data_IF_650401372641
#
_entry.id   IF_650401372641
#
_cell.length_a   1.000
_cell.length_b   1.000
_cell.length_c   1.000
_cell.angle_alpha   90.00
_cell.angle_beta   90.00
_cell.angle_gamma   90.00
#
_symmetry.space_group_name_H-M   'P 1'
#
loop_
_entity.id
_entity.type
_entity.pdbx_description
1 polymer ?
#
# COMPACT_ATOMS: atom_id res chain seq x y z
N UNK A 1 -26.62 -28.41 12.89
CA UNK A 1 -27.25 -27.01 12.75
C UNK A 1 -26.68 -26.37 12.20
N UNK A 2 -26.32 -26.28 10.75
CA UNK A 2 -25.51 -24.87 10.36
C UNK A 2 -26.30 -23.92 9.85
N UNK A 3 -25.92 -22.77 11.00
CA UNK A 3 -26.21 -21.54 11.08
C UNK A 3 -25.26 -20.96 9.97
N UNK A 4 -25.67 -21.31 8.60
CA UNK A 4 -25.12 -20.41 7.53
C UNK A 4 -25.47 -19.17 7.58
N UNK A 5 -25.01 -18.38 8.90
CA UNK A 5 -24.53 -17.08 9.15
C UNK A 5 -24.07 -15.92 7.29
N UNK A 6 -24.59 -15.33 7.16
CA UNK A 6 -24.42 -14.44 5.99
C UNK A 6 -23.00 -14.31 5.93
N UNK A 7 -22.44 -14.59 4.50
CA UNK A 7 -21.74 -14.60 4.23
C UNK A 7 -20.48 -13.54 4.09
N UNK A 8 -19.90 -12.98 5.28
CA UNK A 8 -19.03 -11.91 5.69
C UNK A 8 -18.00 -11.61 4.76
N UNK A 9 -18.67 -10.18 3.96
CA UNK A 9 -17.81 -9.31 2.99
C UNK A 9 -16.49 -9.27 3.75
N UNK A 10 -15.45 -9.30 2.91
CA UNK A 10 -14.21 -8.71 3.49
C UNK A 10 -14.01 -7.36 3.77
N UNK A 11 -14.51 -6.54 2.54
CA UNK A 11 -14.56 -5.45 2.20
C UNK A 11 -15.16 -4.48 3.18
N UNK A 12 -16.49 -4.91 3.39
CA UNK A 12 -17.32 -4.12 4.64
C UNK A 12 -16.93 -4.71 6.06
N UNK A 13 -16.27 -5.80 6.42
CA UNK A 13 -15.16 -5.90 7.46
C UNK A 13 -14.04 -4.67 7.81
N UNK A 14 -13.31 -4.57 6.50
CA UNK A 14 -12.30 -4.03 6.17
C UNK A 14 -12.79 -2.43 6.72
N UNK A 15 -13.48 -2.11 6.05
CA UNK A 15 -14.88 -0.73 6.42
C UNK A 15 -15.00 -0.22 7.53
N UNK A 16 -15.83 -1.22 8.06
CA UNK A 16 -16.43 -1.47 9.94
C UNK A 16 -14.71 -0.94 10.60
N UNK A 17 -13.63 -2.19 10.23
CA UNK A 17 -12.72 -1.98 11.06
C UNK A 17 -11.46 -0.23 10.91
N UNK A 18 -11.84 -0.45 9.96
CA UNK A 18 -10.86 1.50 9.67
C UNK A 18 -11.71 2.38 10.17
N UNK A 19 -13.21 2.42 9.64
CA UNK A 19 -14.15 3.89 9.54
C UNK A 19 -15.08 3.84 10.87
N UNK A 20 -15.55 2.46 11.13
CA UNK A 20 -16.40 2.03 12.60
C UNK A 20 -16.15 2.05 13.53
N UNK A 21 -14.83 1.95 13.89
CA UNK A 21 -14.32 1.27 15.57
C UNK A 21 -12.90 2.76 15.47
N UNK A 22 -12.71 2.87 17.52
CA UNK A 22 -11.91 3.44 17.65
C UNK A 22 -10.53 3.05 17.72
N UNK A 23 -9.30 3.53 17.20
CA UNK A 23 -8.13 2.87 17.23
C UNK A 23 -7.41 3.31 18.76
N UNK A 24 -6.83 2.23 18.86
CA UNK A 24 -6.07 2.08 20.36
C UNK A 24 -4.48 2.25 20.29
N UNK A 25 -4.12 1.88 21.47
CA UNK A 25 -2.95 2.37 21.29
C UNK A 25 -1.71 1.15 20.76
N UNK A 26 -1.92 0.12 21.03
CA UNK A 26 -1.31 -1.14 20.29
C UNK A 26 -1.99 -1.50 19.19
N UNK A 27 -1.70 -2.01 17.76
CA UNK A 27 -2.16 -1.79 16.59
C UNK A 27 -1.60 -2.82 15.59
N UNK A 28 -2.51 -3.38 14.83
CA UNK A 28 -1.72 -4.33 14.16
C UNK A 28 -2.53 -4.61 12.64
N UNK A 29 -2.62 -4.14 11.25
CA UNK A 29 -2.94 -4.78 10.29
C UNK A 29 -2.84 -6.08 9.73
N UNK A 30 -3.72 -6.34 8.65
CA UNK A 30 -3.51 -8.14 7.54
C UNK A 30 -4.05 -7.47 6.43
N UNK A 31 -3.41 -7.87 5.52
CA UNK A 31 -3.49 -7.70 4.24
C UNK A 31 -3.73 -8.97 3.61
N UNK A 32 -5.43 -8.87 3.07
CA UNK A 32 -5.92 -10.21 2.93
C UNK A 32 -6.56 -9.77 1.44
N UNK A 33 -6.67 -11.13 0.71
CA UNK A 33 -7.98 -10.58 -0.65
C UNK A 33 -8.89 -11.92 -0.19
N UNK A 34 -9.07 -12.60 0.97
CA UNK A 34 -9.77 -13.40 1.38
C UNK A 34 -10.25 -13.53 2.57
N UNK A 35 -10.99 -14.39 3.19
CA UNK A 35 -11.24 -14.80 4.16
C UNK A 35 -10.60 -15.97 5.07
N UNK A 36 -9.90 -16.56 3.76
CA UNK A 36 -9.25 -17.69 4.65
C UNK A 36 -8.04 -17.25 5.22
N UNK A 37 -7.51 -16.78 4.04
CA UNK A 37 -6.16 -15.52 4.15
C UNK A 37 -6.08 -14.61 5.34
N UNK A 38 -7.06 -13.59 5.75
CA UNK A 38 -7.32 -13.36 6.94
C UNK A 38 -7.30 -13.83 8.10
N UNK A 39 -8.17 -14.96 8.03
CA UNK A 39 -8.27 -15.93 9.26
C UNK A 39 -7.01 -15.92 9.84
N UNK A 40 -6.18 -16.50 8.59
CA UNK A 40 -4.76 -16.85 9.00
C UNK A 40 -3.83 -15.88 9.23
N UNK A 41 -3.85 -15.29 8.60
CA UNK A 41 -2.83 -13.97 8.91
C UNK A 41 -3.45 -13.55 10.41
N UNK A 42 -4.84 -13.22 11.00
CA UNK A 42 -4.91 -13.04 12.67
C UNK A 42 -4.66 -13.85 13.53
N UNK A 43 -4.67 -15.27 12.83
CA UNK A 43 -4.32 -16.61 13.57
C UNK A 43 -2.37 -16.46 14.27
N UNK A 44 -1.57 -16.08 13.30
CA UNK A 44 -0.04 -15.41 13.32
C UNK A 44 -0.54 -14.18 14.51
N UNK A 45 -0.66 -13.38 14.21
CA UNK A 45 -0.68 -12.17 15.21
C UNK A 45 -0.92 -12.56 16.87
N UNK A 46 -2.10 -13.30 16.66
CA UNK A 46 -2.74 -14.32 18.08
C UNK A 46 -1.52 -14.74 18.82
N UNK A 47 -1.02 -15.47 18.03
CA UNK A 47 -0.04 -16.26 18.44
C UNK A 47 1.24 -15.88 18.47
N UNK A 48 1.66 -14.62 18.05
CA UNK A 48 2.31 -13.66 18.76
C UNK A 48 3.92 -13.65 17.66
N UNK A 49 3.47 -14.18 16.31
CA UNK A 49 4.27 -14.59 15.42
C UNK A 49 4.73 -13.34 14.55
N UNK A 50 4.28 -12.02 14.82
CA UNK A 50 3.85 -10.77 14.26
C UNK A 50 4.57 -9.71 15.39
N UNK A 51 5.65 -9.35 15.65
CA UNK A 51 5.61 -7.88 16.51
C UNK A 51 4.67 -6.64 15.99
N UNK A 52 4.09 -6.28 16.95
CA UNK A 52 3.28 -4.70 16.48
C UNK A 52 3.69 -3.63 17.80
N UNK A 53 4.45 -2.91 17.41
CA UNK A 53 4.97 -2.12 18.37
C UNK A 53 4.22 -0.88 18.92
N UNK A 54 4.24 -0.35 19.86
CA UNK A 54 2.58 0.81 20.26
C UNK A 54 3.15 1.95 18.93
N UNK A 55 2.21 2.41 19.14
CA UNK A 55 1.85 3.51 18.05
C UNK A 55 3.02 4.96 18.88
N UNK A 56 3.22 5.20 17.87
CA UNK A 56 4.32 6.53 18.13
C UNK A 56 3.72 8.12 18.10
N UNK A 57 2.49 7.99 17.58
CA UNK A 57 1.74 9.14 17.37
C UNK A 57 0.29 9.13 17.73
N UNK A 58 -0.22 10.13 17.91
CA UNK A 58 -2.11 10.27 18.58
C UNK A 58 -2.63 10.51 17.10
N UNK A 59 -2.58 10.17 15.93
CA UNK A 59 -3.29 9.92 15.14
C UNK A 59 -3.87 11.89 14.59
N UNK A 60 -3.25 12.90 15.32
CA UNK A 60 -3.70 13.93 15.01
C UNK A 60 -2.82 14.79 13.66
N UNK A 61 -1.91 13.95 13.18
CA UNK A 61 -1.13 14.01 12.51
C UNK A 61 -0.54 13.37 11.26
N UNK A 62 -0.34 13.91 9.85
CA UNK A 62 0.08 12.77 9.51
C UNK A 62 1.43 12.49 8.70
N UNK A 63 1.99 11.91 8.13
CA UNK A 63 3.37 11.49 8.22
C UNK A 63 4.06 12.35 7.96
N UNK A 64 5.93 12.52 7.92
CA UNK A 64 6.69 13.35 6.98
C UNK A 64 7.14 12.41 6.28
N UNK A 65 6.56 13.36 4.61
CA UNK A 65 7.25 12.71 3.39
C UNK A 65 8.97 13.30 3.39
N UNK A 66 9.57 12.24 3.02
CA UNK A 66 11.27 12.54 2.65
C UNK A 66 11.83 11.83 1.71
N UNK A 67 11.98 13.09 0.69
CA UNK A 67 12.31 12.71 -0.34
C UNK A 67 14.20 12.89 -0.88
N UNK A 68 14.46 11.20 -0.77
CA UNK A 68 16.41 11.49 -0.80
C UNK A 68 16.85 11.43 -1.99
N UNK A 69 17.73 11.62 -2.04
CA UNK A 69 18.73 11.84 -3.19
C UNK A 69 19.16 10.90 -3.76
N UNK A 70 20.15 10.52 -4.67
CA UNK A 70 20.53 9.54 -5.97
C UNK A 70 20.66 8.66 -5.07
N UNK A 71 20.53 7.05 -5.64
CA UNK A 71 20.81 5.81 -5.24
C UNK A 71 19.96 4.79 -5.14
N UNK A 72 18.45 4.90 -5.34
CA UNK A 72 17.91 4.55 -4.41
C UNK A 72 16.96 3.58 -5.96
N UNK A 73 17.40 3.99 -6.80
CA UNK A 73 16.77 3.42 -7.87
C UNK A 73 17.25 2.18 -8.65
N UNK A 74 16.24 1.14 -9.18
CA UNK A 74 16.58 -0.04 -9.95
C UNK A 74 15.61 -0.04 -11.19
N UNK A 75 15.76 -2.02 -11.55
CA UNK A 75 15.21 -1.65 -13.37
C UNK A 75 14.11 -1.90 -13.07
N UNK A 76 12.98 -1.18 -13.96
CA UNK A 76 11.95 -1.24 -13.80
C UNK A 76 10.99 -1.12 -12.93
N UNK A 77 11.74 -0.01 -12.01
CA UNK A 77 11.09 0.55 -11.12
C UNK A 77 9.37 1.13 -10.94
N UNK A 78 9.34 1.76 -11.58
CA UNK A 78 7.62 2.32 -11.77
C UNK A 78 6.79 1.04 -12.67
N UNK A 79 7.34 0.18 -13.42
CA UNK A 79 6.57 -0.62 -14.13
C UNK A 79 5.16 -0.74 -13.25
N UNK A 80 5.10 -1.81 -12.19
CA UNK A 80 3.94 -1.97 -11.53
C UNK A 80 3.17 -0.73 -11.09
N UNK A 81 3.29 -0.07 -10.65
CA UNK A 81 2.40 0.92 -10.20
C UNK A 81 2.31 1.66 -11.48
N UNK A 82 2.55 1.91 -12.47
CA UNK A 82 2.26 2.37 -13.87
C UNK A 82 0.75 1.61 -14.27
N UNK A 83 1.00 0.40 -14.55
CA UNK A 83 0.02 -0.62 -14.91
C UNK A 83 -1.01 -0.21 -13.30
N UNK A 84 -1.25 -0.37 -12.34
CA UNK A 84 -2.04 -0.56 -11.33
C UNK A 84 -2.55 0.58 -10.35
N UNK A 85 -1.77 1.72 -10.37
CA UNK A 85 -1.70 2.82 -9.92
C UNK A 85 -2.15 4.05 -10.20
N UNK A 86 -3.89 4.40 -10.59
CA UNK A 86 -3.77 5.58 -11.49
C UNK A 86 -3.58 6.77 -11.38
N UNK A 87 -3.49 6.90 -10.02
CA UNK A 87 -2.75 8.21 -9.17
C UNK A 87 -1.62 8.57 -10.10
N UNK A 88 -0.71 7.24 -9.71
CA UNK A 88 0.73 7.42 -10.05
C UNK A 88 1.42 7.39 -11.41
N UNK A 89 -0.12 6.77 -12.49
CA UNK A 89 0.05 7.23 -13.90
C UNK A 89 -0.23 8.30 -14.22
N UNK A 90 -1.45 8.91 -13.87
CA UNK A 90 -1.61 10.43 -14.11
C UNK A 90 -0.55 11.28 -13.82
N UNK A 91 0.11 11.19 -12.43
CA UNK A 91 1.12 12.18 -12.25
C UNK A 91 2.73 11.73 -13.11
N UNK A 92 3.14 10.44 -13.50
CA UNK A 92 4.10 10.39 -14.15
C UNK A 92 3.28 10.94 -15.96
N UNK A 93 2.06 11.06 -16.24
CA UNK A 93 1.98 11.25 -17.31
C UNK A 93 1.99 12.78 -17.62
N UNK A 94 1.83 13.45 -16.32
CA UNK A 94 1.79 15.07 -16.28
C UNK A 94 2.85 15.41 -16.20
N UNK A 95 3.87 14.69 -15.93
CA UNK A 95 5.38 15.45 -15.94
C UNK A 95 6.08 14.95 -17.27
N UNK A 96 5.55 13.71 -17.49
CA UNK A 96 6.13 13.29 -18.81
C UNK A 96 6.82 14.45 -19.94
N UNK A 97 5.97 15.11 -20.44
CA UNK A 97 6.14 16.41 -21.48
C UNK A 97 7.01 17.37 -20.76
N UNK A 98 7.41 17.72 -19.60
CA UNK A 98 8.03 18.38 -19.05
C UNK A 98 9.97 18.16 -19.28
N UNK A 99 9.71 17.07 -18.75
CA UNK A 99 11.08 15.88 -18.56
C UNK A 99 11.76 16.03 -19.75
N UNK A 100 10.83 15.39 -21.21
CA UNK A 100 11.12 15.46 -22.15
C UNK A 100 11.75 16.79 -22.64
N UNK A 101 10.89 17.74 -22.55
CA UNK A 101 11.33 18.97 -23.31
C UNK A 101 12.78 19.76 -22.25
N UNK A 102 12.87 19.41 -21.09
CA UNK A 102 14.18 19.68 -20.47
C UNK A 102 15.61 18.82 -20.55
N UNK A 103 15.19 17.28 -20.45
CA UNK A 103 16.25 16.76 -20.57
C UNK A 103 16.36 15.46 -21.69
N UNK A 104 15.87 15.58 -22.49
CA UNK A 104 15.28 14.58 -24.23
C UNK A 104 14.87 13.34 -23.83
N UNK A 105 14.71 13.10 -23.37
CA UNK A 105 14.27 11.97 -22.55
C UNK A 105 12.82 11.29 -22.31
N UNK A 106 12.47 10.28 -22.17
CA UNK A 106 11.01 10.10 -21.80
C UNK A 106 11.35 9.15 -19.78
N UNK A 107 10.89 9.95 -18.95
CA UNK A 107 10.59 9.04 -17.95
C UNK A 107 9.71 8.10 -17.95
N UNK A 108 8.75 7.59 -18.87
CA UNK A 108 7.81 6.78 -18.59
C UNK A 108 8.76 5.47 -19.40
N UNK A 109 9.12 5.74 -20.14
CA UNK A 109 10.29 4.59 -20.43
C UNK A 109 11.55 4.63 -19.34
N UNK A 110 12.43 5.43 -19.20
CA UNK A 110 13.12 5.12 -18.31
C UNK A 110 12.58 4.27 -16.58
N UNK A 111 11.55 4.68 -16.49
CA UNK A 111 11.09 3.58 -15.25
C UNK A 111 10.39 2.06 -15.84
N UNK A 112 10.48 2.09 -16.77
CA UNK A 112 9.80 0.79 -17.52
C UNK A 112 11.00 0.15 -17.71
N UNK A 113 12.34 0.50 -18.43
CA UNK A 113 13.36 -0.34 -18.74
C UNK A 113 14.00 -1.26 -17.82
N UNK A 114 14.17 -2.65 -18.70
CA UNK A 114 14.72 -3.68 -17.39
C UNK A 114 16.10 -3.38 -17.28
N UNK A 115 16.30 -4.22 -16.80
CA UNK A 115 17.81 -3.85 -16.38
C UNK A 115 18.57 -4.40 -17.97
N UNK A 116 20.26 -3.76 -18.43
CA UNK A 116 20.68 -4.10 -19.54
C UNK A 116 21.50 -4.90 -19.57
#
# INVERSE_FOLDING_TARGET
>A
MDAQGPELAITDLAYTLARRRGYRPVRTFVLASTPAEASAALRAVADGETPYPPAVGQDDRGPVWVFSGQGSQWAAMGADLLANEPVFAATVAAVEPLIAAESGFSVTEAMTAPER
#
